data_IF_504324647187
#
_entry.id   IF_504324647187
#
_cell.length_a   1.000
_cell.length_b   1.000
_cell.length_c   1.000
_cell.angle_alpha   90.00
_cell.angle_beta   90.00
_cell.angle_gamma   90.00
#
_symmetry.space_group_name_H-M   'P 1'
#
loop_
_entity.id
_entity.type
_entity.pdbx_description
1 polymer ?
#
# COMPACT_ATOMS: atom_id res chain seq x y z
N UNK A 1 3.19 -14.69 0.59
CA UNK A 1 2.27 -14.77 -0.24
C UNK A 1 1.67 -13.66 -0.30
N UNK A 2 1.91 -12.34 -0.23
CA UNK A 2 1.40 -11.11 -0.52
C UNK A 2 2.46 -9.72 -0.70
N UNK A 3 2.84 -9.40 -2.09
CA UNK A 3 3.21 -8.23 -1.87
C UNK A 3 3.12 -7.33 -3.00
N UNK A 4 2.29 -6.14 -2.84
CA UNK A 4 2.17 -5.23 -3.10
C UNK A 4 1.29 -4.08 -2.21
N UNK A 5 1.72 -2.84 -2.17
CA UNK A 5 1.29 -2.12 -1.16
C UNK A 5 0.80 -1.08 -2.31
N UNK A 6 -0.53 -0.92 -2.16
CA UNK A 6 -1.41 0.53 -2.97
C UNK A 6 -1.56 0.92 -2.05
N UNK A 7 -1.36 1.94 -1.65
CA UNK A 7 -2.52 3.02 -0.13
C UNK A 7 -2.86 4.36 -1.59
N UNK A 8 -4.34 4.38 -1.46
CA UNK A 8 -4.99 5.74 -2.05
C UNK A 8 -5.69 6.57 -1.17
N UNK A 9 -5.48 7.92 -1.34
CA UNK A 9 -6.07 8.87 -0.50
C UNK A 9 -7.37 9.51 -1.69
N UNK A 10 -8.30 8.92 -0.73
CA UNK A 10 -9.66 10.43 -1.48
C UNK A 10 -9.67 11.77 -0.82
N UNK A 11 -9.70 12.50 -1.69
CA UNK A 11 -9.17 14.10 -1.18
C UNK A 11 -10.17 14.82 -0.86
N UNK A 12 -10.63 15.08 0.10
CA UNK A 12 -11.67 16.17 0.50
C UNK A 12 -10.45 17.02 1.35
N UNK A 13 -10.75 18.25 0.66
CA UNK A 13 -10.18 20.01 0.87
C UNK A 13 -10.74 20.24 2.17
N UNK A 14 -9.47 21.14 2.57
CA UNK A 14 -9.71 22.13 3.58
C UNK A 14 -9.33 22.30 5.46
N UNK A 15 -8.00 23.22 5.26
CA UNK A 15 -7.91 23.77 6.32
C UNK A 15 -7.93 24.04 8.09
N UNK A 16 -6.34 24.01 8.48
CA UNK A 16 -6.20 24.45 9.40
C UNK A 16 -6.50 23.82 11.18
N UNK A 17 -5.46 24.31 12.19
CA UNK A 17 -4.89 24.76 13.12
C UNK A 17 -4.91 23.59 14.75
N UNK A 18 -3.73 23.27 14.82
CA UNK A 18 -3.59 23.06 16.34
C UNK A 18 -3.82 22.32 17.24
N UNK A 19 -2.92 21.74 18.22
CA UNK A 19 -2.36 21.12 19.32
C UNK A 19 -2.82 19.80 20.18
N UNK A 20 -1.82 19.15 20.92
CA UNK A 20 -1.86 18.54 22.24
C UNK A 20 -1.55 17.05 22.48
N UNK A 21 -0.50 16.47 23.21
CA UNK A 21 0.77 15.35 23.19
C UNK A 21 0.00 14.14 23.49
N UNK A 22 1.23 13.27 23.54
CA UNK A 22 2.00 12.50 24.03
C UNK A 22 1.31 10.97 24.30
N UNK A 23 2.26 9.87 24.62
CA UNK A 23 3.68 9.69 24.55
C UNK A 23 3.95 8.11 24.33
N UNK A 24 5.07 7.66 24.53
CA UNK A 24 6.02 7.01 24.04
C UNK A 24 5.91 5.20 24.50
N UNK A 25 6.32 4.25 23.80
CA UNK A 25 7.69 3.56 24.57
C UNK A 25 8.26 2.61 22.89
N UNK A 26 9.25 2.31 23.43
CA UNK A 26 10.35 1.46 22.39
C UNK A 26 9.87 0.12 22.53
N UNK A 27 9.99 -0.93 21.48
CA UNK A 27 10.36 -2.40 21.76
C UNK A 27 11.10 -2.76 20.06
N UNK A 28 12.36 -3.34 21.21
CA UNK A 28 12.83 -4.07 20.08
C UNK A 28 12.56 -5.16 19.23
N UNK A 29 12.04 -5.34 17.98
CA UNK A 29 11.75 -6.60 16.82
C UNK A 29 13.09 -7.28 16.90
N UNK A 30 12.00 -8.50 17.35
CA UNK A 30 13.49 -9.77 17.06
C UNK A 30 13.57 -10.13 15.60
N UNK A 31 14.36 -10.99 15.51
CA UNK A 31 15.24 -11.62 14.25
C UNK A 31 14.15 -12.20 13.42
N UNK A 32 13.49 -11.85 12.49
CA UNK A 32 12.84 -12.90 11.71
C UNK A 32 12.96 -13.76 11.27
N UNK A 33 12.21 -15.20 11.44
CA UNK A 33 12.89 -16.59 11.53
C UNK A 33 12.36 -16.85 9.83
N UNK A 34 12.43 -16.60 8.68
CA UNK A 34 11.56 -16.72 7.29
C UNK A 34 12.72 -16.95 6.38
N UNK A 35 14.32 -16.35 7.04
CA UNK A 35 15.89 -17.05 6.11
C UNK A 35 15.95 -18.13 5.76
N UNK A 36 14.86 -18.95 6.60
CA UNK A 36 15.26 -20.51 6.34
C UNK A 36 14.36 -20.72 5.21
N UNK A 37 15.47 -21.76 4.29
CA UNK A 37 14.97 -22.79 3.25
C UNK A 37 13.94 -23.57 3.57
N UNK A 38 13.07 -23.56 3.73
CA UNK A 38 11.87 -25.20 4.09
C UNK A 38 12.48 -26.02 3.11
N UNK A 39 13.18 -27.20 3.73
CA UNK A 39 13.13 -28.18 2.84
C UNK A 39 11.82 -29.32 2.06
N UNK A 40 12.11 -29.08 1.07
CA UNK A 40 10.51 -29.61 0.18
C UNK A 40 11.42 -31.35 0.18
N UNK A 41 10.28 -31.76 1.08
CA UNK A 41 10.16 -33.30 0.76
C UNK A 41 9.24 -33.53 -0.36
N UNK A 42 9.62 -34.73 -1.19
CA UNK A 42 8.76 -35.26 -2.16
C UNK A 42 7.05 -35.87 -1.39
N UNK A 43 6.20 -35.68 -2.29
CA UNK A 43 4.55 -35.78 -1.61
C UNK A 43 3.92 -35.95 -2.93
N UNK A 44 3.47 -37.36 -3.24
CA UNK A 44 1.98 -37.64 -4.06
C UNK A 44 0.95 -37.33 -3.70
N UNK A 45 0.16 -36.82 -4.58
CA UNK A 45 -0.83 -36.70 -4.34
C UNK A 45 -1.78 -36.04 -3.64
N UNK A 46 -1.43 -33.97 -3.76
CA UNK A 46 -2.28 -33.31 -3.63
C UNK A 46 -1.94 -32.46 -4.62
N UNK A 47 -3.37 -32.08 -5.18
CA UNK A 47 -3.41 -30.85 -5.87
C UNK A 47 -3.45 -29.20 -5.43
N UNK A 48 -1.94 -29.31 -5.35
CA UNK A 48 -1.59 -27.99 -4.40
C UNK A 48 -1.51 -26.80 -5.36
N UNK A 49 -1.93 -25.54 -4.29
CA UNK A 49 -2.37 -24.32 -4.94
C UNK A 49 -1.12 -23.38 -5.57
N UNK A 50 -0.26 -24.41 -6.67
CA UNK A 50 0.98 -23.58 -7.31
C UNK A 50 0.15 -22.87 -8.54
N UNK A 51 -1.23 -21.99 -8.96
CA UNK A 51 -1.43 -21.78 -9.77
C UNK A 51 -1.49 -19.79 -10.04
N UNK A 52 -0.99 -19.52 -9.03
CA UNK A 52 -0.55 -17.65 -8.42
C UNK A 52 0.33 -18.00 -7.63
N UNK A 53 1.55 -16.41 -7.92
CA UNK A 53 2.32 -16.13 -7.14
C UNK A 53 2.13 -15.60 -6.05
N UNK A 54 1.50 -14.59 -5.96
CA UNK A 54 1.11 -13.67 -5.37
C UNK A 54 -0.97 -13.30 -5.28
N UNK A 55 -0.84 -12.23 -4.22
CA UNK A 55 -2.29 -11.62 -4.34
C UNK A 55 -1.84 -10.05 -4.06
N UNK A 56 -2.54 -9.17 -4.90
CA UNK A 56 -1.85 -7.81 -4.62
C UNK A 56 -3.73 -7.03 -3.89
N UNK A 57 -3.52 -6.45 -3.08
CA UNK A 57 -4.59 -5.34 -2.60
C UNK A 57 -4.56 -4.10 -2.87
N UNK A 58 -5.45 -3.22 -2.67
CA UNK A 58 -5.48 -1.77 -3.40
C UNK A 58 -6.26 -1.26 -1.71
N UNK A 59 -5.76 -0.69 -0.88
CA UNK A 59 -6.48 -0.31 0.47
C UNK A 59 -7.02 1.30 0.28
N UNK A 60 -7.47 1.83 0.70
CA UNK A 60 -7.38 3.32 1.67
C UNK A 60 -6.72 3.53 2.60
N UNK A 61 -5.78 4.76 3.20
CA UNK A 61 -5.05 4.82 4.37
C UNK A 61 -5.98 4.24 5.54
N UNK A 62 -7.12 4.28 5.79
CA UNK A 62 -8.00 3.82 6.84
C UNK A 62 -7.74 2.04 6.51
N UNK A 63 -7.59 1.37 5.93
CA UNK A 63 -6.95 0.16 5.91
C UNK A 63 -8.53 -0.66 5.17
N UNK A 64 -9.50 0.11 4.39
CA UNK A 64 -10.57 -0.63 3.56
C UNK A 64 -10.09 -0.55 2.45
N UNK A 65 -10.19 -2.05 2.50
CA UNK A 65 -9.70 -2.41 0.93
C UNK A 65 -10.73 -2.15 -0.13
N UNK A 66 -10.05 -1.66 -1.50
CA UNK A 66 -10.80 -1.13 -3.14
C UNK A 66 -11.04 -2.69 -3.31
N UNK A 67 -10.04 -3.24 -4.06
CA UNK A 67 -9.40 -3.74 -4.88
C UNK A 67 -8.74 -5.15 -4.32
N UNK A 68 -8.84 -6.39 -4.86
CA UNK A 68 -7.37 -7.19 -4.90
C UNK A 68 -7.79 -8.12 -6.60
N UNK A 69 -6.33 -8.33 -6.86
CA UNK A 69 -6.22 -9.72 -7.85
C UNK A 69 -4.96 -10.79 -7.49
N UNK A 70 -5.53 -11.70 -8.23
CA UNK A 70 -4.00 -12.55 -8.05
C UNK A 70 -3.45 -12.01 -9.52
N UNK A 71 -2.25 -12.19 -9.51
CA UNK A 71 -0.93 -12.25 -10.21
C UNK A 71 -0.46 -13.78 -9.85
N UNK A 72 -0.41 -13.92 -11.64
CA UNK A 72 0.35 -15.57 -11.89
C UNK A 72 1.79 -15.35 -12.31
N UNK A 73 3.22 -16.44 -11.66
CA UNK A 73 4.11 -16.21 -12.30
C UNK A 73 5.29 -15.44 -11.39
N UNK A 74 4.79 -14.14 -11.75
CA UNK A 74 5.66 -12.66 -11.02
C UNK A 74 4.81 -11.91 -10.87
N UNK A 75 5.32 -11.07 -9.61
CA UNK A 75 4.39 -9.87 -9.58
C UNK A 75 5.71 -8.67 -10.48
N UNK A 76 5.18 -8.69 -11.29
CA UNK A 76 5.83 -7.45 -12.56
C UNK A 76 5.32 -6.32 -12.65
N UNK A 77 5.68 -5.41 -12.63
CA UNK A 77 5.84 -3.91 -13.20
C UNK A 77 4.44 -3.63 -14.06
N UNK A 78 4.42 -4.76 -14.98
CA UNK A 78 3.54 -4.36 -15.95
C UNK A 78 1.72 -4.71 -15.23
N UNK A 79 1.67 -6.21 -14.42
CA UNK A 79 0.67 -6.18 -14.16
C UNK A 79 0.31 -5.45 -13.25
N UNK A 80 1.07 -4.79 -12.17
CA UNK A 80 0.80 -3.67 -11.42
C UNK A 80 0.41 -2.73 -12.03
N UNK A 81 0.80 -2.03 -13.07
CA UNK A 81 0.28 -1.10 -13.59
C UNK A 81 -0.96 -1.36 -14.83
N UNK A 82 -1.65 -2.93 -15.69
CA UNK A 82 -2.75 -3.34 -15.41
C UNK A 82 -4.07 -3.40 -14.42
N UNK A 83 -3.44 -3.90 -13.43
CA UNK A 83 -4.38 -3.47 -11.71
C UNK A 83 -5.04 -2.49 -11.77
N UNK A 84 -3.70 -1.39 -11.69
CA UNK A 84 -3.99 0.04 -11.20
C UNK A 84 -4.83 0.97 -12.34
N UNK A 85 -5.11 0.52 -13.22
CA UNK A 85 -5.44 0.84 -14.81
C UNK A 85 -6.97 0.63 -14.60
N UNK A 86 -6.99 -0.94 -14.17
CA UNK A 86 -8.54 -1.84 -14.37
C UNK A 86 -9.33 -0.80 -13.21
N UNK A 87 -8.42 -1.01 -11.72
CA UNK A 87 -9.20 -0.06 -10.86
C UNK A 87 -9.44 1.25 -10.72
N UNK A 88 -8.99 2.42 -11.25
CA UNK A 88 -8.90 3.43 -11.96
C UNK A 88 -9.04 3.98 -13.58
N UNK A 89 -10.02 3.88 -13.67
CA UNK A 89 -10.03 3.72 -15.62
C UNK A 89 -10.58 5.45 -16.13
N UNK A 90 -10.85 5.93 -15.17
CA UNK A 90 -11.12 7.35 -15.54
C UNK A 90 -10.34 8.79 -14.45
N UNK A 91 -9.97 9.41 -14.75
CA UNK A 91 -9.05 10.38 -14.12
C UNK A 91 -9.67 10.69 -12.99
N UNK A 92 -10.95 10.87 -13.01
CA UNK A 92 -11.35 11.27 -11.84
C UNK A 92 -11.72 10.14 -10.35
N UNK A 93 -11.65 8.90 -10.96
CA UNK A 93 -11.25 8.08 -10.18
C UNK A 93 -9.91 7.88 -9.52
N UNK A 94 -9.07 8.39 -9.95
CA UNK A 94 -7.68 8.06 -10.00
C UNK A 94 -7.20 9.25 -8.44
N UNK A 95 -6.24 8.55 -7.95
CA UNK A 95 -5.76 8.69 -6.21
C UNK A 95 -5.06 9.84 -6.69
N UNK A 96 -4.61 11.19 -5.87
CA UNK A 96 -3.46 12.05 -5.61
C UNK A 96 -1.81 11.27 -5.88
N UNK A 97 -2.21 9.84 -4.88
CA UNK A 97 -1.21 9.79 -4.58
C UNK A 97 -1.33 7.80 -4.50
N UNK A 98 -0.07 7.35 -4.87
CA UNK A 98 -0.42 5.63 -4.95
C UNK A 98 1.02 5.56 -4.49
N UNK A 99 0.87 4.87 -3.11
CA UNK A 99 2.26 4.47 -2.05
C UNK A 99 2.37 2.83 -2.55
N UNK A 100 3.27 2.88 -3.52
CA UNK A 100 3.72 1.13 -3.44
C UNK A 100 5.46 0.78 -3.39
N UNK A 101 5.31 -0.50 -2.45
CA UNK A 101 6.94 -0.58 -2.22
C UNK A 101 7.89 -0.49 -3.47
N UNK A 102 7.59 -1.28 -4.53
CA UNK A 102 8.64 -0.70 -5.73
C UNK A 102 8.00 0.17 -6.84
N UNK A 103 7.14 1.52 -6.23
CA UNK A 103 6.89 2.34 -7.28
C UNK A 103 7.76 2.55 -8.00
N UNK A 104 8.98 3.30 -8.17
CA UNK A 104 10.26 2.95 -8.88
C UNK A 104 10.26 1.93 -9.96
N UNK A 105 9.98 0.92 -10.02
CA UNK A 105 10.19 0.09 -10.96
C UNK A 105 8.66 0.12 -11.97
N UNK A 106 7.67 -0.09 -11.25
CA UNK A 106 6.34 0.88 -11.51
C UNK A 106 6.71 1.81 -13.08
N UNK A 107 6.80 3.13 -11.98
CA UNK A 107 7.20 3.68 -12.99
C UNK A 107 7.63 3.99 -13.72
N UNK A 108 9.03 3.48 -13.96
CA UNK A 108 10.30 3.30 -15.13
C UNK A 108 9.44 2.47 -16.05
N UNK A 109 8.69 1.46 -16.02
CA UNK A 109 7.76 0.34 -16.75
C UNK A 109 6.68 1.97 -17.54
N UNK A 110 5.91 2.53 -16.87
CA UNK A 110 4.80 3.61 -17.36
C UNK A 110 5.71 4.20 -18.17
N UNK A 111 7.03 5.02 -17.47
CA UNK A 111 7.76 5.93 -18.50
C UNK A 111 7.89 4.93 -19.94
N UNK A 112 8.42 4.00 -20.23
CA UNK A 112 9.02 2.86 -20.86
C UNK A 112 7.84 2.69 -21.86
N UNK A 113 6.37 2.57 -21.28
CA UNK A 113 5.51 1.80 -22.41
C UNK A 113 4.74 3.36 -23.03
N UNK A 114 4.78 4.40 -22.23
CA UNK A 114 4.14 5.68 -22.54
C UNK A 114 3.46 6.12 -21.73
N UNK A 115 2.33 5.11 -21.00
CA UNK A 115 1.32 5.47 -20.33
C UNK A 115 1.45 6.38 -18.91
N UNK A 116 2.70 6.46 -18.67
CA UNK A 116 3.36 7.64 -17.58
C UNK A 116 3.03 9.26 -18.19
N UNK A 117 2.93 9.54 -19.45
CA UNK A 117 2.51 10.77 -19.67
C UNK A 117 0.96 10.78 -20.41
N UNK A 118 0.83 10.12 -20.73
CA UNK A 118 -0.99 9.82 -21.54
C UNK A 118 -1.69 9.28 -20.10
N UNK A 119 -1.62 8.58 -18.92
CA UNK A 119 -2.33 8.05 -18.16
C UNK A 119 -1.81 8.62 -17.08
N UNK A 120 -1.26 8.92 -16.14
CA UNK A 120 -0.90 9.04 -14.88
C UNK A 120 -0.56 10.20 -14.20
N UNK A 121 0.80 10.95 -14.83
CA UNK A 121 1.57 12.01 -14.58
C UNK A 121 0.89 13.58 -14.82
N UNK A 122 -0.13 12.90 -15.15
CA UNK A 122 -1.36 14.51 -14.68
C UNK A 122 -2.45 14.18 -13.20
N UNK A 123 -2.52 13.07 -12.82
CA UNK A 123 -3.08 12.86 -11.35
C UNK A 123 -2.87 12.70 -10.55
N UNK A 124 -1.75 11.77 -10.75
CA UNK A 124 -1.44 10.42 -9.68
C UNK A 124 0.19 10.68 -9.70
N UNK A 125 0.57 10.75 -8.64
CA UNK A 125 2.26 10.45 -8.08
C UNK A 125 2.71 8.97 -7.24
N UNK A 126 3.18 8.10 -7.92
CA UNK A 126 3.64 7.36 -7.35
C UNK A 126 4.49 7.25 -6.74
N UNK A 127 4.77 6.43 -4.85
CA UNK A 127 5.56 7.21 -3.98
C UNK A 127 6.12 5.65 -3.80
N UNK A 128 7.74 5.75 -3.57
CA UNK A 128 7.82 4.66 -2.31
C UNK A 128 7.73 4.74 -0.70
N UNK A 129 7.84 3.65 -0.52
CA UNK A 129 7.89 3.90 1.75
C UNK A 129 9.61 4.52 1.43
N UNK A 130 9.49 5.22 3.20
CA UNK A 130 10.66 5.98 3.35
C UNK A 130 11.80 4.86 3.26
N UNK A 131 11.75 3.22 3.70
CA UNK A 131 12.94 2.86 4.05
C UNK A 131 13.22 2.61 2.25
N UNK A 132 12.60 1.87 1.68
CA UNK A 132 12.65 2.08 0.36
C UNK A 132 13.91 2.96 -0.68
N UNK A 133 12.82 4.64 -0.48
CA UNK A 133 13.61 5.41 -0.81
C UNK A 133 15.20 5.67 -0.16
N UNK A 134 15.09 5.02 1.11
CA UNK A 134 16.56 5.64 1.86
C UNK A 134 17.71 4.15 1.28
N UNK A 135 17.12 2.88 1.14
CA UNK A 135 18.10 2.56 0.77
C UNK A 135 18.48 2.24 -0.95
N UNK A 136 17.38 3.19 -1.64
CA UNK A 136 17.45 2.88 -3.00
C UNK A 136 18.72 3.57 -3.37
N UNK A 137 19.05 3.24 -4.69
CA UNK A 137 20.12 3.79 -5.62
C UNK A 137 20.28 5.78 -5.18
N UNK A 138 20.95 6.78 -5.18
CA UNK A 138 21.24 7.90 -5.36
C UNK A 138 21.24 8.58 -6.71
N UNK A 139 21.58 7.91 -7.48
CA UNK A 139 21.53 8.31 -9.10
C UNK A 139 19.98 7.85 -9.91
N UNK A 140 19.45 7.04 -9.49
CA UNK A 140 18.16 6.99 -10.16
C UNK A 140 17.23 8.05 -9.91
N UNK A 141 17.48 8.92 -11.13
CA UNK A 141 16.69 10.00 -10.89
C UNK A 141 15.13 10.13 -10.61
N UNK A 142 14.70 9.08 -11.00
CA UNK A 142 13.46 8.78 -11.23
C UNK A 142 12.69 8.78 -10.31
N UNK A 143 13.22 7.64 -9.71
CA UNK A 143 12.87 7.24 -8.07
C UNK A 143 13.04 8.92 -7.24
N UNK A 144 14.35 8.81 -7.11
CA UNK A 144 14.16 10.38 -6.74
C UNK A 144 13.64 11.78 -7.03
N UNK A 145 13.65 11.95 -8.03
CA UNK A 145 12.39 13.20 -8.37
C UNK A 145 10.78 12.73 -8.07
N UNK A 146 10.35 11.36 -8.84
CA UNK A 146 9.26 11.27 -8.77
C UNK A 146 8.60 10.15 -7.58
N UNK A 147 9.32 9.74 -7.16
CA UNK A 147 8.77 8.56 -5.83
C UNK A 147 9.07 9.35 -4.75
N UNK A 148 9.55 10.63 -4.17
CA UNK A 148 10.25 10.54 -3.05
C UNK A 148 8.67 10.58 -2.39
N UNK A 149 8.49 10.12 -1.17
CA UNK A 149 7.97 9.98 0.28
C UNK A 149 7.43 11.19 0.98
N UNK A 150 8.86 11.88 0.82
CA UNK A 150 8.18 13.48 1.40
C UNK A 150 9.13 14.37 0.60
N UNK A 151 8.36 14.48 -0.19
CA UNK A 151 9.32 15.97 -0.97
C UNK A 151 8.90 17.40 0.06
N UNK A 152 10.08 17.89 0.01
CA UNK A 152 10.11 19.16 0.40
C UNK A 152 9.67 20.64 0.03
N UNK A 153 9.58 20.49 -1.32
CA UNK A 153 9.44 21.88 -2.44
C UNK A 153 8.03 22.29 -2.40
N UNK A 154 7.02 21.11 -1.80
CA UNK A 154 5.77 21.90 -1.90
C UNK A 154 4.75 21.21 -2.72
N UNK A 155 5.50 20.28 -3.64
CA UNK A 155 4.83 19.64 -4.56
C UNK A 155 3.97 18.46 -4.15
N UNK A 156 3.92 17.59 -2.53
CA UNK A 156 2.96 16.69 -2.07
C UNK A 156 2.13 17.39 -0.71
N UNK A 157 1.82 18.60 -0.47
CA UNK A 157 0.99 19.30 0.16
C UNK A 157 0.70 18.40 1.42
N UNK A 158 -0.32 17.22 0.74
CA UNK A 158 -1.13 16.65 1.60
C UNK A 158 -0.35 15.32 1.85
N UNK A 159 0.80 15.45 1.39
CA UNK A 159 1.82 13.91 1.59
C UNK A 159 2.71 14.43 3.01
N UNK A 160 2.97 15.39 3.40
CA UNK A 160 3.59 15.68 4.33
C UNK A 160 2.90 17.20 5.35
N UNK A 161 3.46 17.35 6.73
CA UNK A 161 2.78 17.88 7.47
C UNK A 161 4.13 18.66 8.23
N UNK A 162 3.65 20.00 7.96
CA UNK A 162 4.58 20.48 9.13
C UNK A 162 4.18 20.33 10.67
N UNK A 163 5.02 19.60 11.52
CA UNK A 163 5.01 19.58 13.08
C UNK A 163 5.79 20.26 13.56
N UNK A 164 5.70 20.36 14.98
CA UNK A 164 6.84 21.57 15.95
C UNK A 164 6.92 20.40 16.63
N UNK A 165 8.55 20.51 16.87
CA UNK A 165 8.85 19.43 18.23
C UNK A 165 8.38 20.51 19.89
N UNK A 166 9.08 19.84 20.93
CA UNK A 166 8.69 20.26 22.01
C UNK A 166 9.76 21.75 22.40
N UNK A 167 10.80 22.25 21.01
CA UNK A 167 11.58 23.50 21.10
C UNK A 167 10.94 24.56 19.86
N UNK A 168 9.75 24.24 19.48
CA UNK A 168 9.22 25.03 18.42
C UNK A 168 10.08 24.96 17.06
N UNK A 169 10.89 23.62 17.25
CA UNK A 169 11.78 24.04 15.88
C UNK A 169 10.35 22.83 14.57
N UNK A 170 10.34 23.36 13.21
CA UNK A 170 9.47 22.95 12.71
C UNK A 170 10.69 21.91 11.94
N UNK A 171 9.47 20.36 11.71
CA UNK A 171 9.89 19.39 11.28
C UNK A 171 9.04 18.70 10.59
N UNK A 172 9.57 18.19 9.28
CA UNK A 172 8.38 17.67 8.41
C UNK A 172 7.85 15.71 8.74
N UNK A 173 6.50 15.77 8.78
CA UNK A 173 5.83 14.47 9.46
C UNK A 173 5.50 13.98 8.39
N UNK A 174 4.98 12.81 8.03
CA UNK A 174 3.99 11.79 6.97
C UNK A 174 2.43 12.28 7.26
N UNK A 175 1.21 12.65 6.68
CA UNK A 175 0.10 13.18 6.83
C UNK A 175 -0.42 11.63 7.13
N UNK A 176 -0.18 10.51 6.74
CA UNK A 176 -0.52 9.52 6.69
C UNK A 176 0.24 8.28 6.84
N UNK A 177 -0.22 6.97 7.69
CA UNK A 177 0.43 6.02 7.67
C UNK A 177 0.38 5.09 6.56
N UNK A 178 1.66 4.85 5.73
CA UNK A 178 1.72 4.14 4.42
C UNK A 178 2.24 2.35 5.02
N UNK A 179 1.67 2.26 6.05
CA UNK A 179 1.94 1.01 6.68
C UNK A 179 0.78 0.14 6.44
N UNK A 180 -0.42 0.75 6.34
CA UNK A 180 -1.59 -0.09 5.85
C UNK A 180 -1.50 -1.35 5.50
N UNK A 181 -1.49 -1.33 3.96
CA UNK A 181 -1.43 -2.47 3.59
C UNK A 181 -0.64 -3.66 4.10
N UNK A 182 0.30 -3.10 4.56
CA UNK A 182 1.44 -4.16 5.39
C UNK A 182 0.70 -5.07 6.69
N UNK A 183 0.29 -4.02 7.44
CA UNK A 183 -0.77 -4.49 8.63
C UNK A 183 -1.80 -5.48 7.76
N UNK A 184 -2.64 -5.35 6.82
CA UNK A 184 -3.26 -5.85 6.09
C UNK A 184 -2.76 -7.02 5.25
N UNK A 185 -1.76 -7.17 4.90
CA UNK A 185 -0.71 -8.45 4.81
C UNK A 185 -0.76 -9.82 5.95
N UNK A 186 0.02 -8.57 7.24
CA UNK A 186 0.62 -9.55 8.26
C UNK A 186 -0.93 -9.94 8.81
N UNK A 187 -2.26 -9.55 8.80
CA UNK A 187 -3.33 -10.54 9.64
C UNK A 187 -3.67 -11.68 8.35
N UNK A 188 -3.81 -11.11 7.13
CA UNK A 188 -4.29 -12.18 6.01
C UNK A 188 -2.59 -13.19 6.13
N UNK A 189 -1.57 -13.11 6.79
CA UNK A 189 -0.78 -14.43 6.71
C UNK A 189 -1.27 -15.20 8.11
N UNK A 190 -2.24 -14.85 8.96
CA UNK A 190 -2.94 -15.64 9.67
C UNK A 190 -3.98 -17.06 8.90
N UNK A 191 -4.05 -16.78 8.11
CA UNK A 191 -5.04 -17.48 6.82
C UNK A 191 -4.18 -18.33 5.65
N UNK A 192 -3.11 -17.97 5.54
CA UNK A 192 -2.43 -18.34 4.52
C UNK A 192 -2.10 -20.42 4.47
N UNK A 193 -2.51 -20.59 5.82
CA UNK A 193 -2.13 -22.17 5.79
C UNK A 193 -3.42 -23.12 5.14
N UNK A 194 -4.49 -22.53 5.85
CA UNK A 194 -5.75 -22.98 5.02
C UNK A 194 -6.01 -22.54 3.53
N UNK A 195 -5.94 -21.49 3.09
CA UNK A 195 -5.88 -20.80 1.88
C UNK A 195 -4.80 -21.41 1.31
N UNK A 196 -4.09 -21.71 1.34
CA UNK A 196 -3.24 -22.31 0.38
C UNK A 196 -3.65 -24.14 0.15
N UNK A 197 -4.40 -24.50 0.77
CA UNK A 197 -5.06 -25.91 0.52
C UNK A 197 -6.34 -25.96 -0.02
N UNK A 198 -6.93 -24.99 -0.82
CA UNK A 198 -8.02 -24.46 -1.41
C UNK A 198 -8.08 -24.79 -2.57
N UNK A 199 -9.22 -25.27 -3.48
CA UNK A 199 -9.21 -25.51 -4.55
C UNK A 199 -9.49 -23.78 -5.08
N UNK A 200 -8.83 -23.56 -6.53
CA UNK A 200 -8.94 -22.11 -6.84
C UNK A 200 -10.74 -21.62 -7.02
N UNK A 201 -11.65 -21.98 -7.21
CA UNK A 201 -12.91 -21.92 -6.77
C UNK A 201 -13.05 -21.32 -5.33
N UNK A 202 -12.76 -22.39 -4.44
CA UNK A 202 -13.15 -22.25 -3.08
C UNK A 202 -11.81 -20.88 -2.26
N UNK A 203 -11.01 -20.56 -3.00
CA UNK A 203 -9.96 -19.40 -2.77
C UNK A 203 -10.84 -18.41 -3.38
N UNK A 204 -11.50 -18.18 -3.91
CA UNK A 204 -11.72 -17.14 -4.62
C UNK A 204 -12.62 -16.27 -3.74
N UNK A 205 -13.95 -17.35 -3.53
CA UNK A 205 -14.69 -17.22 -2.61
C UNK A 205 -13.98 -16.68 -1.41
N UNK A 206 -13.39 -17.21 -0.63
CA UNK A 206 -12.57 -17.45 0.77
C UNK A 206 -12.08 -15.86 0.83
N UNK A 207 -11.17 -15.86 -0.18
CA UNK A 207 -10.47 -14.47 -0.16
C UNK A 207 -11.75 -13.39 -0.66
N UNK A 208 -12.53 -13.26 -1.25
CA UNK A 208 -13.35 -12.37 -1.44
C UNK A 208 -14.30 -11.61 -0.21
N UNK A 209 -14.66 -12.93 0.71
CA UNK A 209 -15.39 -12.98 1.44
C UNK A 209 -14.83 -12.73 3.06
N UNK A 210 -13.23 -12.55 2.88
CA UNK A 210 -12.19 -12.08 4.15
C UNK A 210 -12.14 -10.51 3.61
N UNK A 211 -12.12 -10.26 2.32
CA UNK A 211 -11.93 -8.90 1.98
C UNK A 211 -12.98 -8.21 2.57
N UNK A 212 -14.49 -8.71 2.00
CA UNK A 212 -15.50 -8.26 2.31
C UNK A 212 -15.26 -8.07 3.63
N UNK A 213 -15.51 -9.17 4.38
CA UNK A 213 -15.64 -8.86 6.07
C UNK A 213 -14.80 -7.63 6.95
N UNK A 214 -13.36 -7.40 6.60
CA UNK A 214 -12.53 -6.97 7.06
C UNK A 214 -12.93 -5.15 6.63
N UNK A 215 -13.21 -5.58 5.27
CA UNK A 215 -14.10 -3.75 4.64
C UNK A 215 -15.09 -3.30 4.96
N UNK A 216 -15.99 -4.19 5.71
CA UNK A 216 -17.18 -3.91 6.46
C UNK A 216 -17.09 -3.43 7.57
N UNK A 217 -15.92 -4.52 8.45
CA UNK A 217 -15.77 -4.10 10.34
C UNK A 217 -15.11 -2.89 10.01
N UNK A 218 -14.05 -2.33 9.00
CA UNK A 218 -13.31 -1.00 8.73
C UNK A 218 -14.25 0.19 8.73
N UNK A 219 -15.22 -0.17 7.55
CA UNK A 219 -16.03 0.73 7.23
C UNK A 219 -17.21 1.37 8.42
N UNK A 220 -17.30 0.30 9.35
CA UNK A 220 -18.22 0.64 10.80
C UNK A 220 -17.43 1.39 11.69
N UNK A 221 -16.06 0.75 11.69
CA UNK A 221 -15.34 1.27 12.78
C UNK A 221 -14.88 3.04 12.34
N UNK A 222 -14.37 3.26 11.11
CA UNK A 222 -13.93 4.50 10.53
C UNK A 222 -15.47 5.40 10.39
N UNK A 223 -16.40 4.90 10.01
CA UNK A 223 -18.18 5.72 10.25
C UNK A 223 -18.44 6.27 11.15
N UNK A 224 -18.18 5.43 12.75
CA UNK A 224 -18.35 6.03 14.02
C UNK A 224 -17.05 7.09 13.98
N UNK A 225 -15.81 6.84 13.67
CA UNK A 225 -15.11 7.92 13.85
C UNK A 225 -14.94 9.37 13.00
N UNK A 226 -16.08 8.87 12.21
CA UNK A 226 -16.65 10.25 11.20
C UNK A 226 -17.32 11.12 11.91
N UNK A 227 -18.36 10.98 13.02
CA UNK A 227 -19.09 11.65 14.00
C UNK A 227 -18.61 12.08 14.93
N UNK A 228 -17.38 11.37 15.43
CA UNK A 228 -16.59 12.04 16.61
C UNK A 228 -15.30 13.19 16.27
N UNK A 229 -14.99 13.21 14.92
CA UNK A 229 -13.38 14.26 14.28
C UNK A 229 -14.20 15.45 13.68
N UNK A 230 -15.18 15.85 14.10
CA UNK A 230 -15.51 17.12 13.92
C UNK A 230 -16.72 17.88 14.68
N UNK A 231 -16.74 18.05 15.46
CA UNK A 231 -17.48 19.20 16.22
C UNK A 231 -17.25 20.27 15.37
N UNK A 232 -18.56 21.21 15.50
CA UNK A 232 -18.83 22.22 14.81
C UNK A 232 -17.59 23.48 14.98
#
# INVERSE_FOLDING_TARGET
>A
MLRLLILVEEAALLKTSNNGPAASSGLILPKQAHDEHALEGERSNYFTASCYYCVETICVLCGVVIAWTKIDKSESPTKILEFLEKVYPTEESKSAYICIDKACLVLHTAVANGSWDRVWKSTTRFIVDAYHYINHRAEDYLCRKWCNPAPKDGSAPNLVVVAYDNRGNPYYKRAFNTQTCEQLNAWLGGFDSIIRRMKPSNFDCYKQTLMYTITSTLRIRCGHHRQDMYPY
#
